data_IF_711100483594
#
_entry.id   IF_711100483594
#
_cell.length_a   1.000
_cell.length_b   1.000
_cell.length_c   1.000
_cell.angle_alpha   90.00
_cell.angle_beta   90.00
_cell.angle_gamma   90.00
#
_symmetry.space_group_name_H-M   'P 1'
#
loop_
_entity.id
_entity.type
_entity.pdbx_description
1 polymer ?
#
# COMPACT_ATOMS: atom_id res chain seq x y z
N UNK A 1 47.27 51.38 13.32
CA UNK A 1 46.03 51.50 12.32
C UNK A 1 45.40 50.45 11.68
N UNK A 2 46.64 49.30 11.45
CA UNK A 2 46.36 48.22 10.97
C UNK A 2 45.48 46.83 11.46
N UNK A 3 45.71 46.94 12.74
CA UNK A 3 45.42 46.08 14.08
C UNK A 3 43.35 45.68 14.20
N UNK A 4 42.91 46.84 13.37
CA UNK A 4 41.63 46.59 13.45
C UNK A 4 41.46 45.84 12.24
N UNK A 5 41.79 46.01 11.04
CA UNK A 5 41.34 45.74 9.71
C UNK A 5 41.03 43.91 10.04
N UNK A 6 42.17 43.40 10.81
CA UNK A 6 42.55 42.12 11.03
C UNK A 6 41.09 41.47 11.33
N UNK A 7 40.91 42.42 12.92
CA UNK A 7 39.63 42.04 13.70
C UNK A 7 38.60 41.94 12.86
N UNK A 8 38.34 42.71 12.12
CA UNK A 8 37.38 42.97 10.85
C UNK A 8 37.44 42.30 10.06
N UNK A 9 38.54 41.54 9.59
CA UNK A 9 39.05 40.38 8.46
C UNK A 9 38.24 38.66 9.21
N UNK A 10 38.70 38.59 10.55
CA UNK A 10 38.60 37.50 11.53
C UNK A 10 36.59 37.75 11.40
N UNK A 11 36.49 38.61 12.23
CA UNK A 11 34.79 38.95 12.39
C UNK A 11 34.05 38.13 10.88
N UNK A 12 34.27 38.62 9.68
CA UNK A 12 33.86 38.86 8.27
C UNK A 12 34.26 36.93 8.52
N UNK A 13 35.23 36.34 8.26
CA UNK A 13 35.21 34.71 8.45
C UNK A 13 34.89 33.90 9.17
N UNK A 14 34.79 33.99 10.62
CA UNK A 14 33.76 33.22 11.48
C UNK A 14 32.75 33.56 11.13
N UNK A 15 32.09 34.61 10.73
CA UNK A 15 30.34 34.97 9.90
C UNK A 15 30.37 34.20 8.97
N UNK A 16 31.32 34.20 8.11
CA UNK A 16 31.02 33.38 6.69
C UNK A 16 30.48 31.67 7.15
N UNK A 17 31.90 31.40 7.61
CA UNK A 17 31.95 29.65 7.90
C UNK A 17 30.29 29.48 8.59
N UNK A 18 30.40 30.28 9.79
CA UNK A 18 29.20 29.50 10.87
C UNK A 18 27.30 30.02 9.69
N UNK A 19 27.77 31.49 8.97
CA UNK A 19 26.52 31.24 7.58
C UNK A 19 26.69 29.91 6.62
N UNK A 20 27.81 29.53 6.39
CA UNK A 20 27.65 28.19 5.52
C UNK A 20 27.45 27.16 6.04
N UNK A 21 28.03 26.68 7.38
CA UNK A 21 27.61 25.94 7.69
C UNK A 21 26.23 25.52 8.45
N UNK A 22 25.07 26.56 8.40
CA UNK A 22 23.67 26.68 9.16
C UNK A 22 22.97 26.58 7.62
N UNK A 23 23.23 27.01 6.72
CA UNK A 23 22.96 26.33 5.20
C UNK A 23 23.18 25.55 4.60
N UNK A 24 23.64 24.64 5.15
CA UNK A 24 23.88 23.18 4.88
C UNK A 24 22.84 22.47 5.72
N UNK A 25 23.37 22.65 7.23
CA UNK A 25 22.48 22.08 7.84
C UNK A 25 20.73 22.48 7.25
N UNK A 26 20.42 23.57 7.26
CA UNK A 26 18.60 23.93 7.10
C UNK A 26 18.33 23.62 5.25
N UNK A 27 19.38 23.16 4.56
CA UNK A 27 19.30 22.57 2.83
C UNK A 27 19.33 20.73 3.65
N UNK A 28 19.28 19.99 4.30
CA UNK A 28 19.41 18.49 4.92
C UNK A 28 18.47 18.93 5.75
N UNK A 29 17.95 19.92 5.89
CA UNK A 29 16.39 19.27 6.52
C UNK A 29 15.33 19.57 5.67
N UNK A 30 15.52 20.06 5.04
CA UNK A 30 14.71 20.61 3.46
C UNK A 30 14.40 19.24 2.64
N UNK A 31 16.03 18.98 2.62
CA UNK A 31 15.69 17.15 1.71
C UNK A 31 15.28 15.96 2.58
N UNK A 32 15.20 15.93 3.55
CA UNK A 32 15.01 15.00 4.81
C UNK A 32 13.72 15.20 4.61
N UNK A 33 12.74 16.32 4.66
CA UNK A 33 11.61 16.85 4.59
C UNK A 33 10.99 16.20 3.42
N UNK A 34 11.75 16.34 2.56
CA UNK A 34 11.14 16.14 1.30
C UNK A 34 11.04 14.74 0.76
N UNK A 35 12.08 13.77 1.59
CA UNK A 35 12.30 12.24 1.34
C UNK A 35 10.72 11.55 1.06
N UNK A 36 9.77 12.07 1.06
CA UNK A 36 8.79 11.19 1.21
C UNK A 36 9.33 9.77 0.36
N UNK A 37 9.75 8.95 1.02
CA UNK A 37 9.91 7.22 1.00
C UNK A 37 8.76 6.93 0.01
N UNK A 38 8.80 7.20 -1.36
CA UNK A 38 7.84 6.75 -2.41
C UNK A 38 8.01 4.68 -1.75
N UNK A 39 6.96 4.55 -1.48
CA UNK A 39 6.70 3.58 -0.78
C UNK A 39 7.27 2.50 -2.08
N UNK A 40 7.70 1.17 -2.05
CA UNK A 40 8.16 0.17 -2.83
C UNK A 40 7.33 -0.10 -3.67
N UNK A 41 7.95 -0.29 -5.08
CA UNK A 41 7.05 0.03 -6.42
C UNK A 41 6.14 -1.60 -6.06
N UNK A 42 6.54 -2.50 -5.59
CA UNK A 42 5.61 -2.99 -5.38
C UNK A 42 3.76 -3.01 -4.63
N UNK A 43 3.71 -1.58 -3.58
CA UNK A 43 2.71 -1.36 -3.63
C UNK A 43 1.68 -1.16 -4.56
N UNK A 44 2.03 -0.28 -5.83
CA UNK A 44 1.51 0.08 -7.10
C UNK A 44 1.40 -1.43 -7.30
N UNK A 45 0.71 -2.54 -7.23
CA UNK A 45 0.49 -3.36 -8.14
C UNK A 45 -0.29 -3.04 -9.20
N UNK A 46 -0.39 -2.78 -10.59
CA UNK A 46 -1.17 -2.68 -11.70
C UNK A 46 -2.77 -3.41 -11.30
N UNK A 47 -3.75 -2.60 -11.66
CA UNK A 47 -4.81 -3.61 -11.58
C UNK A 47 -5.26 -4.53 -12.15
N UNK A 48 -4.21 -4.93 -13.37
CA UNK A 48 -4.24 -6.48 -13.78
C UNK A 48 -3.34 -7.21 -13.29
N UNK A 49 -2.57 -7.26 -12.14
CA UNK A 49 -1.97 -7.88 -11.45
C UNK A 49 -2.79 -8.16 -10.34
N UNK A 50 -3.42 -7.37 -9.57
CA UNK A 50 -4.92 -7.80 -8.57
C UNK A 50 -6.05 -8.70 -9.05
N UNK A 51 -6.46 -8.49 -10.60
CA UNK A 51 -7.03 -8.82 -11.06
C UNK A 51 -6.40 -10.45 -11.24
N UNK A 52 -5.41 -10.29 -11.68
CA UNK A 52 -4.66 -12.07 -11.74
C UNK A 52 -4.48 -12.50 -10.12
N UNK A 53 -4.42 -12.01 -9.38
CA UNK A 53 -4.18 -12.58 -8.25
C UNK A 53 -5.53 -12.82 -7.40
N UNK A 54 -6.71 -12.09 -7.45
CA UNK A 54 -8.13 -12.66 -7.55
C UNK A 54 -8.66 -13.99 -8.27
N UNK A 55 -8.18 -14.05 -9.56
CA UNK A 55 -8.72 -14.92 -9.83
C UNK A 55 -8.28 -16.01 -9.59
N UNK A 56 -6.76 -16.04 -9.46
CA UNK A 56 -6.07 -17.71 -8.87
C UNK A 56 -6.71 -17.82 -7.20
N UNK A 57 -6.64 -16.78 -6.58
CA UNK A 57 -7.34 -17.17 -5.34
C UNK A 57 -9.24 -17.84 -5.48
N UNK A 58 -9.89 -17.38 -6.29
CA UNK A 58 -11.07 -17.88 -6.90
C UNK A 58 -11.08 -19.13 -7.11
N UNK A 59 -10.60 -19.43 -8.15
CA UNK A 59 -9.56 -20.63 -8.85
C UNK A 59 -9.61 -21.66 -7.33
N UNK A 60 -9.13 -21.37 -6.52
CA UNK A 60 -9.07 -22.39 -5.10
C UNK A 60 -10.40 -22.69 -4.64
N UNK A 61 -11.29 -22.21 -4.83
CA UNK A 61 -12.34 -22.27 -4.22
C UNK A 61 -12.89 -24.19 -4.30
N UNK A 62 -13.04 -24.58 -3.10
CA UNK A 62 -13.62 -26.03 -3.39
C UNK A 62 -15.09 -26.17 -2.94
N UNK A 63 -15.63 -26.01 -4.72
CA UNK A 63 -16.84 -26.26 -4.83
C UNK A 63 -17.87 -27.33 -3.96
N UNK A 64 -16.85 -28.22 -3.97
CA UNK A 64 -17.46 -29.74 -3.28
C UNK A 64 -18.30 -29.29 -2.22
N UNK A 65 -17.88 -28.14 -1.00
CA UNK A 65 -18.27 -28.20 -0.08
C UNK A 65 -19.03 -26.92 -0.14
N UNK A 66 -19.50 -25.88 -1.22
CA UNK A 66 -20.40 -25.21 -1.49
C UNK A 66 -21.99 -25.91 -1.37
N UNK A 67 -22.79 -25.18 -0.82
CA UNK A 67 -24.28 -25.77 -1.20
C UNK A 67 -24.85 -25.35 -2.55
N UNK A 68 -25.64 -26.19 -3.06
CA UNK A 68 -25.73 -26.54 -4.62
C UNK A 68 -26.04 -24.83 -5.19
N UNK A 69 -27.10 -24.64 -4.70
CA UNK A 69 -27.31 -22.65 -5.60
C UNK A 69 -25.79 -22.38 -5.40
N UNK A 70 -24.95 -22.28 -4.91
CA UNK A 70 -24.13 -21.40 -4.61
C UNK A 70 -22.88 -21.60 -5.41
N UNK A 71 -22.68 -23.06 -5.56
CA UNK A 71 -21.57 -23.72 -6.59
C UNK A 71 -22.09 -23.50 -8.13
N UNK A 72 -23.61 -24.01 -8.13
CA UNK A 72 -23.55 -22.59 -9.44
C UNK A 72 -23.02 -21.90 -10.01
N UNK A 73 -23.66 -21.10 -9.05
CA UNK A 73 -23.49 -19.84 -9.25
C UNK A 73 -22.10 -18.93 -9.30
N UNK A 74 -21.05 -19.96 -8.31
CA UNK A 74 -19.63 -19.51 -8.36
C UNK A 74 -19.32 -19.83 -9.77
N UNK A 75 -19.30 -21.45 -10.71
CA UNK A 75 -19.09 -22.37 -11.88
C UNK A 75 -19.16 -20.99 -12.40
N UNK A 76 -20.60 -20.67 -12.58
CA UNK A 76 -20.82 -19.57 -14.06
C UNK A 76 -20.26 -18.17 -13.74
N UNK A 77 -19.39 -18.01 -12.67
CA UNK A 77 -18.57 -16.23 -12.59
C UNK A 77 -17.69 -17.26 -12.73
N UNK A 78 -17.06 -17.92 -12.33
CA UNK A 78 -15.89 -18.65 -12.56
C UNK A 78 -15.32 -19.30 -14.29
N UNK A 79 -16.87 -19.71 -15.30
CA UNK A 79 -17.01 -19.84 -16.40
C UNK A 79 -16.69 -17.72 -16.98
N UNK A 80 -17.27 -17.27 -16.35
CA UNK A 80 -17.20 -15.81 -17.37
C UNK A 80 -15.78 -15.04 -16.93
N UNK A 81 -15.15 -15.46 -15.98
CA UNK A 81 -13.99 -14.88 -15.87
C UNK A 81 -12.88 -15.87 -16.61
N UNK A 82 -12.83 -16.87 -16.72
CA UNK A 82 -12.16 -17.36 -17.95
C UNK A 82 -12.68 -16.98 -19.50
N UNK A 83 -13.64 -17.14 -19.78
CA UNK A 83 -14.21 -16.03 -21.36
C UNK A 83 -13.88 -14.95 -21.39
N UNK A 84 -13.85 -13.87 -20.33
CA UNK A 84 -13.59 -12.19 -20.46
C UNK A 84 -12.80 -11.90 -19.53
N UNK A 85 -12.19 -12.46 -18.35
CA UNK A 85 -11.46 -11.98 -17.73
C UNK A 85 -12.37 -11.72 -16.22
N UNK A 86 -11.70 -11.09 -14.90
CA UNK A 86 -12.28 -10.02 -13.91
C UNK A 86 -12.88 -8.82 -14.06
N UNK A 87 -12.27 -8.68 -15.30
CA UNK A 87 -13.13 -6.71 -15.27
C UNK A 87 -14.25 -7.16 -15.29
N UNK A 88 -14.74 -8.12 -16.18
CA UNK A 88 -16.54 -8.52 -16.58
C UNK A 88 -17.03 -8.09 -15.19
N UNK A 89 -17.16 -8.96 -14.39
CA UNK A 89 -17.86 -8.86 -13.15
C UNK A 89 -18.21 -7.88 -12.31
N UNK A 90 -19.77 -7.73 -12.64
CA UNK A 90 -20.19 -6.71 -11.81
C UNK A 90 -19.60 -6.70 -10.13
N UNK A 91 -19.74 -5.27 -9.62
CA UNK A 91 -19.26 -4.95 -8.09
C UNK A 91 -19.49 -6.61 -7.22
N UNK A 92 -21.30 -6.01 -7.10
CA UNK A 92 -21.94 -7.56 -6.51
C UNK A 92 -21.14 -8.72 -6.30
N UNK A 93 -20.98 -9.20 -7.66
CA UNK A 93 -20.37 -10.86 -8.28
C UNK A 93 -19.43 -11.05 -7.69
N UNK A 94 -17.99 -9.73 -7.88
CA UNK A 94 -16.90 -9.73 -7.25
C UNK A 94 -17.17 -10.46 -5.45
N UNK A 95 -17.45 -8.89 -4.89
CA UNK A 95 -18.06 -9.11 -3.53
C UNK A 95 -18.48 -10.28 -3.24
N UNK A 96 -19.73 -11.28 -3.82
CA UNK A 96 -19.95 -12.39 -3.77
C UNK A 96 -18.93 -13.97 -3.90
N UNK A 97 -17.91 -13.77 -4.77
CA UNK A 97 -16.41 -14.64 -4.56
C UNK A 97 -15.92 -14.06 -4.02
N UNK A 98 -15.29 -12.70 -3.31
CA UNK A 98 -14.63 -12.46 -2.34
C UNK A 98 -15.30 -13.02 -0.89
N UNK A 99 -16.83 -13.62 -0.44
CA UNK A 99 -17.24 -13.84 0.47
C UNK A 99 -16.61 -15.62 0.22
N UNK A 100 -17.21 -15.97 -0.68
CA UNK A 100 -16.87 -17.75 -0.90
C UNK A 100 -15.25 -18.22 -0.94
N UNK A 101 -14.83 -17.49 -1.26
CA UNK A 101 -13.29 -17.33 -0.82
C UNK A 101 -12.55 -16.87 0.61
N UNK A 102 -13.46 -16.23 1.17
CA UNK A 102 -12.56 -16.29 2.61
C UNK A 102 -13.56 -17.14 3.74
N UNK A 103 -14.57 -17.83 3.11
CA UNK A 103 -15.03 -18.90 3.87
C UNK A 103 -14.27 -20.13 4.14
N UNK A 104 -13.63 -19.93 2.96
CA UNK A 104 -13.20 -21.53 2.70
C UNK A 104 -11.64 -21.13 3.13
N UNK A 105 -11.08 -20.28 2.93
CA UNK A 105 -9.88 -20.01 3.50
C UNK A 105 -9.54 -20.27 4.51
N UNK A 106 -8.57 -21.33 5.21
CA UNK A 106 -8.07 -21.02 6.78
C UNK A 106 -8.13 -19.58 7.07
N UNK A 107 -8.53 -19.31 8.76
CA UNK A 107 -8.77 -18.42 9.45
C UNK A 107 -6.93 -17.52 9.07
N UNK A 108 -7.21 -16.56 8.65
CA UNK A 108 -5.84 -15.35 8.37
C UNK A 108 -4.67 -15.86 9.29
N UNK A 109 -3.55 -16.33 9.41
CA UNK A 109 -2.66 -16.56 10.16
C UNK A 109 -2.55 -15.02 10.36
N UNK A 110 -2.46 -14.84 11.13
CA UNK A 110 -2.55 -13.18 11.40
C UNK A 110 -4.02 -12.28 11.97
N UNK A 111 -5.03 -12.13 10.97
CA UNK A 111 -5.96 -11.87 11.56
C UNK A 111 -6.75 -11.43 12.87
N UNK A 112 -6.09 -11.01 13.55
CA UNK A 112 -6.34 -10.47 14.98
C UNK A 112 -8.31 -10.57 15.14
N UNK A 113 -9.12 -11.94 15.77
CA UNK A 113 -10.14 -11.30 16.17
C UNK A 113 -10.45 -9.70 16.19
N UNK A 114 -11.66 -9.68 15.69
CA UNK A 114 -12.40 -8.08 15.90
C UNK A 114 -12.55 -7.97 17.53
N UNK A 115 -11.83 -6.76 18.29
CA UNK A 115 -11.96 -6.79 19.69
C UNK A 115 -13.45 -6.30 19.92
N UNK A 116 -14.17 -7.51 20.69
CA UNK A 116 -15.87 -6.79 21.23
C UNK A 116 -15.96 -5.65 21.34
N UNK A 117 -15.01 -5.01 21.98
CA UNK A 117 -15.21 -4.10 22.72
C UNK A 117 -14.97 -2.70 21.86
N UNK A 118 -14.74 -2.74 20.44
CA UNK A 118 -15.21 -2.20 19.31
C UNK A 118 -16.36 -1.96 18.42
N UNK A 119 -17.04 -2.36 18.70
CA UNK A 119 -18.24 -2.27 18.20
C UNK A 119 -18.78 -0.33 18.30
N UNK A 120 -19.14 0.01 16.83
CA UNK A 120 -19.76 1.17 17.21
C UNK A 120 -21.15 1.50 17.61
N UNK A 121 -21.67 1.48 18.59
CA UNK A 121 -23.45 1.77 18.92
C UNK A 121 -24.32 2.31 18.11
#
# INVERSE_FOLDING_TARGET
MLSWLWALALGLLIGSVSARAWWIERKKRIIAERRVVERPNSFYGSMAVHNQEDEERWRRIELERLHELNREYVERLLRQIEGAGVGTLTQEARAFMERMANLEAPPRRGARPPDPRLSPV
#
